data_IF_185625788826
#
_entry.id   IF_185625788826
#
_cell.length_a   1.000
_cell.length_b   1.000
_cell.length_c   1.000
_cell.angle_alpha   90.00
_cell.angle_beta   90.00
_cell.angle_gamma   90.00
#
_symmetry.space_group_name_H-M   'P 1'
#
loop_
_entity.id
_entity.type
_entity.pdbx_description
1 polymer ?
#
# COMPACT_ATOMS: atom_id res chain seq x y z
N UNK A 1 20.60 -11.30 1.11
CA UNK A 1 19.78 -10.03 1.70
C UNK A 1 18.60 -9.43 0.82
N UNK A 2 17.61 -9.73 1.23
CA UNK A 2 16.40 -8.81 1.10
C UNK A 2 15.45 -8.70 1.87
N UNK A 3 14.35 -7.60 1.07
CA UNK A 3 13.67 -6.39 1.94
C UNK A 3 12.25 -7.60 2.31
N UNK A 4 12.29 -8.39 3.25
CA UNK A 4 11.48 -9.55 3.70
C UNK A 4 10.19 -8.66 4.74
N UNK A 5 10.26 -8.05 4.78
CA UNK A 5 8.99 -6.78 5.56
C UNK A 5 9.34 -4.99 4.98
N UNK A 6 8.44 -4.68 4.14
CA UNK A 6 8.10 -3.15 3.77
C UNK A 6 7.49 -2.78 4.51
N UNK A 7 7.42 -1.68 4.44
CA UNK A 7 6.23 -0.44 5.13
C UNK A 7 6.38 0.91 3.72
N UNK A 8 5.20 0.47 2.66
CA UNK A 8 4.98 1.84 2.14
C UNK A 8 4.07 2.80 3.00
N UNK A 9 4.81 4.26 2.58
CA UNK A 9 4.50 5.33 3.42
C UNK A 9 4.06 6.04 1.92
N UNK A 10 2.55 6.75 2.63
CA UNK A 10 2.27 7.50 0.99
C UNK A 10 1.01 9.01 1.67
N UNK A 11 0.84 9.59 1.42
CA UNK A 11 0.61 11.03 2.32
C UNK A 11 -1.14 10.71 1.92
N UNK A 12 -1.78 10.37 0.79
CA UNK A 12 -3.36 10.43 0.66
C UNK A 12 -3.43 8.79 0.20
N UNK A 13 -3.84 7.88 0.33
CA UNK A 13 -4.75 6.80 -0.39
C UNK A 13 -6.11 7.39 -0.54
N UNK A 14 -5.94 7.70 -2.27
CA UNK A 14 -7.42 7.93 -2.89
C UNK A 14 -7.80 6.20 -3.17
N UNK A 15 -8.18 5.97 -4.46
CA UNK A 15 -8.81 4.72 -5.11
C UNK A 15 -7.61 3.64 -4.24
N UNK A 16 -6.45 3.63 -4.09
CA UNK A 16 -5.22 2.72 -3.92
C UNK A 16 -4.64 2.39 -4.83
N UNK A 17 -4.72 2.54 -6.16
CA UNK A 17 -4.07 1.92 -7.40
C UNK A 17 -2.69 2.22 -7.18
N UNK A 18 -2.11 2.94 -6.55
CA UNK A 18 -0.47 3.61 -6.89
C UNK A 18 -0.21 2.19 -5.42
N UNK A 19 -0.63 2.36 -4.45
CA UNK A 19 -0.18 1.27 -3.37
C UNK A 19 0.14 0.34 -3.78
N UNK A 20 -1.28 -0.50 -4.95
CA UNK A 20 -1.46 -1.54 -5.02
C UNK A 20 -0.32 -2.13 -5.99
N UNK A 21 -0.46 -1.10 -6.69
CA UNK A 21 1.02 -1.59 -8.06
C UNK A 21 2.08 -1.75 -6.90
N UNK A 22 2.64 -0.47 -6.42
CA UNK A 22 3.54 -0.71 -6.17
C UNK A 22 4.11 -1.81 -5.05
N UNK A 23 2.60 -2.09 -3.97
CA UNK A 23 2.85 -3.56 -3.37
C UNK A 23 3.05 -4.91 -4.09
N UNK A 24 2.25 -4.82 -5.78
CA UNK A 24 2.90 -6.15 -6.57
C UNK A 24 4.42 -5.85 -7.29
N UNK A 25 4.87 -4.89 -7.42
CA UNK A 25 5.87 -5.19 -7.26
C UNK A 25 7.27 -4.90 -6.59
N UNK A 26 6.73 -4.64 -5.17
CA UNK A 26 7.73 -5.02 -3.97
C UNK A 26 8.01 -6.68 -4.04
N UNK A 27 6.34 -7.05 -3.64
CA UNK A 27 6.45 -8.65 -3.86
C UNK A 27 7.41 -9.18 -4.95
N UNK A 28 6.77 -8.92 -6.21
CA UNK A 28 7.65 -9.38 -7.20
C UNK A 28 8.74 -9.50 -6.66
N UNK A 29 9.64 -8.84 -6.26
CA UNK A 29 10.76 -8.40 -6.24
C UNK A 29 11.59 -9.01 -4.54
N UNK A 30 11.12 -9.97 -4.35
CA UNK A 30 10.78 -10.65 -3.31
C UNK A 30 10.55 -10.59 -2.01
N UNK A 31 9.50 -9.28 -1.84
CA UNK A 31 9.01 -9.12 -0.67
C UNK A 31 8.10 -9.98 0.64
N UNK A 32 8.35 -10.62 1.08
CA UNK A 32 7.02 -11.56 1.94
C UNK A 32 5.95 -10.74 2.40
N UNK A 33 6.45 -9.51 3.25
CA UNK A 33 5.15 -8.59 3.86
C UNK A 33 5.00 -7.42 3.40
N UNK A 34 4.45 -6.62 2.76
CA UNK A 34 4.14 -5.22 2.31
C UNK A 34 2.78 -5.11 3.10
N UNK A 35 3.23 -3.83 3.93
CA UNK A 35 2.12 -2.93 4.49
C UNK A 35 2.32 -1.72 4.05
N UNK A 36 1.24 -1.17 3.85
CA UNK A 36 0.86 0.75 3.69
C UNK A 36 0.20 1.22 4.97
N UNK A 37 1.25 2.79 5.22
CA UNK A 37 0.55 3.41 5.82
C UNK A 37 0.74 4.99 5.61
N UNK A 38 -1.00 5.49 5.50
CA UNK A 38 -0.98 6.72 5.10
C UNK A 38 -1.87 7.51 5.66
N UNK A 39 -1.43 8.90 5.70
CA UNK A 39 -1.93 10.05 6.62
C UNK A 39 -3.41 10.24 6.51
N UNK A 40 -4.11 10.25 5.55
CA UNK A 40 -5.65 10.48 4.96
C UNK A 40 -5.85 9.37 4.34
N UNK A 41 -7.20 8.89 3.97
CA UNK A 41 -8.03 7.92 2.69
C UNK A 41 -9.23 8.52 2.81
N UNK A 42 -9.58 8.69 1.03
CA UNK A 42 -11.12 8.48 1.08
C UNK A 42 -11.45 7.28 1.40
N UNK A 43 -12.39 7.22 2.48
CA UNK A 43 -13.25 6.19 2.85
C UNK A 43 -14.62 6.69 2.36
N UNK A 44 -15.13 5.85 1.08
CA UNK A 44 -16.50 6.18 0.55
C UNK A 44 -17.16 5.17 1.39
N UNK A 45 -18.04 5.35 2.45
CA UNK A 45 -19.19 4.93 2.71
C UNK A 45 -20.21 5.35 2.48
N UNK A 46 -20.73 4.35 1.72
CA UNK A 46 -22.33 4.34 1.43
C UNK A 46 -22.98 4.40 2.15
N UNK A 47 -23.78 6.07 3.04
CA UNK A 47 -25.09 5.74 3.87
C UNK A 47 -26.37 4.64 3.26
N UNK A 48 -26.55 4.11 4.20
CA UNK A 48 -27.65 3.42 3.90
C UNK A 48 -28.57 4.02 4.27
#
# INVERSE_FOLDING_TARGET
VGLRRVLLIDDVRTTGATLRAASKALRSGGADEVYTFVLAARVLVQAA
#
